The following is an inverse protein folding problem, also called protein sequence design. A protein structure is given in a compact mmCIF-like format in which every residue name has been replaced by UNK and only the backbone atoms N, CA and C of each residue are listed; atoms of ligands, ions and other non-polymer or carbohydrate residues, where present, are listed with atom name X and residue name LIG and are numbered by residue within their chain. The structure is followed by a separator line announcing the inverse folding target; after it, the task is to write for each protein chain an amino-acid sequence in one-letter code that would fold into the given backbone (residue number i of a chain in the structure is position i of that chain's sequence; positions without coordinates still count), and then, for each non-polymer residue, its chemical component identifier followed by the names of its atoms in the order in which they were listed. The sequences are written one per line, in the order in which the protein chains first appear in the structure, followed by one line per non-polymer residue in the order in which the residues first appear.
data_IF_010175179979
#
_entry.id   IF_010175179979
#
_cell.length_a   1.000
_cell.length_b   1.000
_cell.length_c   1.000
_cell.angle_alpha   90.00
_cell.angle_beta   90.00
_cell.angle_gamma   90.00
#
_symmetry.space_group_name_H-M   'P 1'
#
loop_
_entity.id
_entity.type
_entity.pdbx_description
1 polymer ?
#
# COMPACT_ATOMS: atom_id res chain seq x y z
N UNK A 1 -16.64 44.31 5.34
CA UNK A 1 -15.43 43.76 5.45
C UNK A 1 -14.96 42.00 5.06
N UNK A 2 -13.92 42.23 4.22
CA UNK A 2 -13.88 41.03 3.37
C UNK A 2 -12.52 40.28 3.95
N UNK A 3 -13.52 39.19 4.73
CA UNK A 3 -11.95 38.29 5.09
C UNK A 3 -11.43 37.45 4.38
N UNK A 4 -10.11 37.36 4.04
CA UNK A 4 -9.31 36.45 3.46
C UNK A 4 -9.26 35.68 3.98
N UNK A 5 -9.43 33.86 4.05
CA UNK A 5 -9.01 33.17 4.22
C UNK A 5 -7.63 32.46 4.08
N UNK A 6 -6.78 32.19 4.63
CA UNK A 6 -5.12 31.96 4.47
C UNK A 6 -5.54 30.54 3.98
N UNK A 7 -5.52 30.03 2.66
CA UNK A 7 -4.87 28.79 2.09
C UNK A 7 -3.66 28.30 3.03
N UNK A 8 -3.61 27.77 3.41
CA UNK A 8 -2.21 26.75 4.08
C UNK A 8 -1.75 25.96 2.56
N UNK A 9 -0.85 26.11 2.13
CA UNK A 9 -0.44 25.48 1.19
C UNK A 9 0.54 24.37 1.70
N UNK A 10 0.32 23.12 2.09
CA UNK A 10 1.44 21.94 2.35
C UNK A 10 2.16 21.85 1.43
N UNK A 11 3.54 22.67 1.08
CA UNK A 11 4.44 22.11 0.33
C UNK A 11 4.54 20.78 0.51
N UNK A 12 4.62 19.47 0.46
CA UNK A 12 4.70 18.45 0.48
C UNK A 12 6.57 18.23 -0.70
N UNK A 13 7.32 18.86 0.02
CA UNK A 13 8.79 19.20 -0.66
C UNK A 13 9.50 17.64 -0.88
N UNK A 14 9.07 17.07 -2.31
CA UNK A 14 9.41 16.20 -2.76
C UNK A 14 10.91 15.89 -2.77
N UNK A 15 11.78 15.46 -1.72
CA UNK A 15 13.31 15.62 -2.32
C UNK A 15 13.68 14.60 -2.88
N UNK A 16 14.60 14.72 -3.90
CA UNK A 16 15.03 13.43 -4.67
C UNK A 16 16.14 12.32 -4.42
N UNK A 17 15.38 11.23 -4.46
CA UNK A 17 16.22 9.95 -3.60
C UNK A 17 17.48 9.91 -4.63
N UNK A 18 18.37 10.28 -4.26
CA UNK A 18 19.89 9.81 -4.80
C UNK A 18 19.90 8.52 -4.81
N UNK A 19 19.56 7.20 -5.49
CA UNK A 19 19.43 6.27 -5.22
C UNK A 19 20.86 5.26 -5.87
N UNK A 20 21.84 6.25 -6.95
CA UNK A 20 22.78 6.01 -7.43
C UNK A 20 23.95 6.16 -6.28
N UNK A 21 24.14 6.70 -5.01
CA UNK A 21 24.91 6.78 -4.34
C UNK A 21 24.95 6.05 -3.48
N UNK A 22 24.14 5.05 -3.24
CA UNK A 22 23.78 4.05 -1.85
C UNK A 22 25.19 2.62 -2.62
N UNK A 23 25.41 2.41 -3.28
CA UNK A 23 26.37 1.75 -3.60
C UNK A 23 28.19 1.98 -4.10
N UNK A 24 27.89 3.51 -4.18
CA UNK A 24 29.03 4.25 -4.84
C UNK A 24 30.46 3.99 -3.69
N UNK A 25 30.05 3.86 -2.30
CA UNK A 25 31.04 3.40 -1.25
C UNK A 25 31.49 2.14 -0.97
N UNK A 26 31.38 1.42 -1.83
CA UNK A 26 31.86 0.21 -1.87
C UNK A 26 33.66 -0.05 -2.30
N UNK A 27 34.66 -0.96 -1.22
CA UNK A 27 35.27 -1.13 -1.22
C UNK A 27 35.95 -1.61 -2.80
N UNK A 28 34.94 -2.72 -2.98
CA UNK A 28 35.28 -4.00 -3.79
C UNK A 28 34.29 -3.18 -5.20
N UNK A 29 35.28 -2.73 -5.99
CA UNK A 29 34.16 -2.83 -7.54
C UNK A 29 32.92 -4.04 -7.68
N UNK A 30 34.14 -5.21 -7.63
CA UNK A 30 33.45 -6.57 -7.79
C UNK A 30 31.99 -7.09 -7.42
N UNK A 31 31.70 -6.33 -5.89
CA UNK A 31 30.59 -6.32 -5.36
C UNK A 31 29.20 -5.14 -5.59
N UNK A 32 29.63 -4.64 -6.35
CA UNK A 32 29.30 -3.02 -6.93
C UNK A 32 27.69 -3.53 -7.47
N UNK A 33 27.59 -4.16 -8.95
CA UNK A 33 26.28 -5.29 -9.52
C UNK A 33 25.55 -5.56 -8.53
N UNK A 34 25.65 -6.46 -7.54
CA UNK A 34 25.17 -7.36 -6.80
C UNK A 34 24.18 -6.28 -5.66
N UNK A 35 25.08 -5.49 -4.95
CA UNK A 35 24.56 -3.91 -4.45
C UNK A 35 23.53 -3.39 -5.23
N UNK A 36 23.68 -2.64 -6.19
CA UNK A 36 22.80 -1.87 -7.13
C UNK A 36 21.48 -2.74 -7.39
N UNK A 37 21.86 -4.13 -7.55
CA UNK A 37 20.47 -5.27 -8.23
C UNK A 37 19.38 -5.19 -7.01
N UNK A 38 20.23 -5.28 -5.36
CA UNK A 38 19.31 -5.95 -4.38
C UNK A 38 18.96 -4.44 -3.94
N UNK A 39 19.43 -3.34 -3.98
CA UNK A 39 18.54 -1.73 -3.60
C UNK A 39 17.53 -1.63 -4.82
N UNK A 40 17.54 -1.76 -6.21
CA UNK A 40 16.80 -1.51 -7.28
C UNK A 40 15.42 -2.86 -6.55
N UNK A 41 15.86 -4.15 -6.46
CA UNK A 41 14.77 -4.92 -5.63
C UNK A 41 13.82 -4.34 -4.59
N UNK A 42 14.78 -3.67 -3.44
CA UNK A 42 14.29 -3.30 -2.66
C UNK A 42 13.32 -2.30 -2.19
N UNK A 43 13.74 -1.15 -3.59
CA UNK A 43 12.55 -0.11 -3.63
C UNK A 43 11.70 -0.65 -3.99
N UNK A 44 11.46 -1.39 -5.21
CA UNK A 44 10.43 -2.20 -5.57
C UNK A 44 9.47 -2.92 -4.89
N UNK A 45 10.11 -3.36 -4.25
CA UNK A 45 9.61 -4.10 -3.23
C UNK A 45 8.55 -3.42 -2.29
N UNK A 46 9.20 -2.39 -1.48
CA UNK A 46 8.69 -1.05 -0.36
C UNK A 46 6.97 -0.66 -1.61
N UNK A 47 7.45 0.15 -2.52
CA UNK A 47 6.29 0.06 -3.41
C UNK A 47 5.35 -0.18 -3.18
N UNK A 48 5.06 -2.04 -3.80
CA UNK A 48 4.38 -3.20 -4.46
C UNK A 48 3.80 -3.92 -2.50
N UNK A 49 4.20 -3.47 -1.75
CA UNK A 49 3.92 -4.24 -0.25
C UNK A 49 3.31 -2.48 -0.07
N UNK A 50 3.49 -1.63 -0.22
CA UNK A 50 2.95 -0.78 0.54
C UNK A 50 1.72 -0.40 -0.39
N UNK A 51 1.44 -0.86 -1.76
CA UNK A 51 0.19 -0.46 -2.03
C UNK A 51 -0.58 -1.80 -2.11
N UNK A 52 -0.15 -3.18 -1.78
CA UNK A 52 -0.83 -4.14 -1.37
C UNK A 52 -1.81 -4.56 0.24
N UNK A 53 -1.05 -3.64 0.86
CA UNK A 53 -1.42 -3.28 2.20
C UNK A 53 -2.76 -2.21 2.66
N UNK A 54 -2.48 -1.51 1.36
CA UNK A 54 -3.09 -0.09 1.38
C UNK A 54 -4.18 0.34 0.76
N UNK A 55 -4.56 -0.13 -0.40
CA UNK A 55 -5.32 -0.37 -1.80
C UNK A 55 -5.71 1.18 -1.76
N UNK A 56 -6.97 1.30 -2.60
CA UNK A 56 -7.74 2.18 -2.80
C UNK A 56 -8.44 3.19 -1.91
N UNK A 57 -10.05 2.60 -1.64
CA UNK A 57 -10.58 3.29 -0.58
C UNK A 57 -10.25 1.80 0.99
N UNK A 58 -10.04 2.86 1.79
CA UNK A 58 -10.19 1.64 3.41
C UNK A 58 -11.67 1.05 3.32
N UNK A 59 -12.84 1.58 2.97
CA UNK A 59 -13.91 1.18 3.01
C UNK A 59 -14.53 1.04 1.69
N UNK A 60 -14.05 0.23 0.63
CA UNK A 60 -14.68 0.02 -0.62
C UNK A 60 -16.20 -0.65 -0.84
N UNK A 61 -16.88 0.17 -1.78
CA UNK A 61 -17.96 0.22 -2.02
C UNK A 61 -18.89 1.16 -1.01
N UNK A 62 -18.66 1.65 0.01
CA UNK A 62 -19.08 3.14 0.50
C UNK A 62 -19.11 3.98 0.48
N UNK A 63 -20.49 4.85 0.50
CA UNK A 63 -20.09 5.99 0.18
C UNK A 63 -20.55 6.86 1.29
N UNK A 64 -19.68 7.57 1.60
CA UNK A 64 -19.52 8.69 2.67
C UNK A 64 -19.22 8.38 3.82
N UNK A 65 -19.99 8.39 5.24
CA UNK A 65 -19.70 8.35 6.25
C UNK A 65 -20.15 7.69 6.90
N UNK A 66 -20.04 6.69 8.16
CA UNK A 66 -21.33 5.95 8.85
C UNK A 66 -22.28 7.10 9.64
N UNK A 67 -22.26 8.14 9.72
CA UNK A 67 -22.95 8.67 10.65
C UNK A 67 -23.69 8.47 11.42
N UNK A 68 -22.61 8.43 12.93
CA UNK A 68 -22.61 8.65 14.46
C UNK A 68 -22.62 7.03 14.99
N UNK A 69 -22.63 7.77 16.06
CA UNK A 69 -22.50 6.12 17.43
C UNK A 69 -23.70 5.37 16.94
N UNK A 70 -23.36 3.97 17.45
CA UNK A 70 -24.01 3.49 17.14
C UNK A 70 -23.55 2.37 16.16
N UNK A 71 -23.07 3.23 14.85
CA UNK A 71 -22.85 2.54 13.46
C UNK A 71 -21.58 1.90 13.36
N UNK A 72 -21.86 0.53 12.73
CA UNK A 72 -20.53 -0.58 12.61
C UNK A 72 -20.71 -0.72 11.31
N UNK A 73 -18.85 -1.31 10.60
CA UNK A 73 -18.83 -2.00 9.48
C UNK A 73 -17.89 -2.95 10.04
N UNK A 74 -18.07 -4.22 9.28
CA UNK A 74 -16.86 -4.99 8.76
C UNK A 74 -16.45 -5.47 7.38
N UNK A 75 -15.45 -5.32 6.70
CA UNK A 75 -15.28 -5.82 5.68
C UNK A 75 -14.07 -6.71 5.52
N UNK A 76 -14.05 -7.97 4.38
CA UNK A 76 -13.04 -8.71 4.35
C UNK A 76 -13.18 -8.58 2.55
N UNK A 77 -11.82 -8.52 2.08
CA UNK A 77 -11.17 -8.25 1.11
C UNK A 77 -9.87 -9.25 0.58
N UNK A 78 -10.02 -9.46 -0.76
CA UNK A 78 -8.50 -10.47 -1.58
C UNK A 78 -8.52 -9.07 -2.31
N UNK A 79 -7.07 -8.27 -1.67
CA UNK A 79 -6.57 -7.97 -3.12
C UNK A 79 -5.51 -7.92 -3.91
N UNK A 80 -4.72 -7.52 -5.10
CA UNK A 80 -4.09 -8.20 -5.67
C UNK A 80 -3.40 -6.91 -6.54
N UNK A 81 -1.54 -7.08 -6.11
CA UNK A 81 -1.12 -6.06 -7.11
C UNK A 81 0.08 -6.67 -8.27
N UNK A 82 -0.51 -6.12 -9.31
CA UNK A 82 0.55 -6.15 -10.33
C UNK A 82 2.15 -5.60 -9.87
N UNK A 83 3.29 -6.76 -10.47
CA UNK A 83 4.06 -6.58 -9.72
C UNK A 83 5.16 -6.97 -10.44
N UNK A 84 6.67 -6.25 -10.82
CA UNK A 84 7.57 -6.85 -11.48
C UNK A 84 9.07 -6.29 -10.65
N UNK A 85 9.67 -7.66 -10.03
CA UNK A 85 10.79 -7.20 -9.06
C UNK A 85 12.07 -8.03 -9.72
N UNK A 86 13.50 -7.76 -9.51
CA UNK A 86 14.36 -8.36 -10.70
C UNK A 86 14.73 -9.57 -9.64
N UNK A 87 14.84 -10.94 -10.36
CA UNK A 87 15.24 -11.87 -9.46
C UNK A 87 16.32 -11.80 -8.97
N UNK A 88 16.80 -12.49 -7.53
CA UNK A 88 17.61 -12.72 -7.14
C UNK A 88 18.47 -13.76 -7.36
N UNK A 89 18.02 -14.77 -9.00
CA UNK A 89 18.70 -15.80 -9.26
C UNK A 89 19.42 -15.61 -10.58
N UNK A 90 20.20 -14.07 -10.70
CA UNK A 90 20.78 -13.46 -11.89
C UNK A 90 20.65 -13.80 -13.16
N UNK A 91 19.46 -14.20 -13.32
CA UNK A 91 19.11 -14.34 -14.32
C UNK A 91 18.48 -13.01 -15.47
N UNK A 92 18.87 -11.71 -15.04
CA UNK A 92 18.22 -10.28 -15.62
C UNK A 92 17.32 -10.58 -15.83
N UNK A 93 15.92 -11.12 -15.33
CA UNK A 93 14.42 -11.05 -16.01
C UNK A 93 13.80 -10.51 -14.75
N UNK A 94 12.99 -9.90 -14.74
CA UNK A 94 12.25 -9.72 -13.18
C UNK A 94 11.10 -10.96 -13.35
N UNK A 95 10.89 -10.96 -11.90
CA UNK A 95 9.65 -12.02 -11.36
C UNK A 95 8.36 -10.92 -11.90
N UNK A 96 7.81 -11.46 -12.50
CA UNK A 96 6.35 -10.85 -12.94
C UNK A 96 5.13 -11.47 -12.14
N UNK A 97 4.23 -10.80 -11.60
CA UNK A 97 3.01 -11.66 -11.00
C UNK A 97 2.17 -10.47 -10.40
N UNK A 98 1.02 -11.05 -10.15
CA UNK A 98 0.40 -10.59 -8.81
C UNK A 98 0.62 -11.51 -7.66
N UNK A 99 0.93 -10.02 -6.89
CA UNK A 99 0.92 -10.28 -5.11
C UNK A 99 -0.51 -9.78 -4.72
N UNK A 100 -1.09 -11.08 -4.08
CA UNK A 100 -2.45 -11.02 -3.26
C UNK A 100 -2.06 -10.68 -1.97
N UNK A 101 -3.25 -10.17 -1.02
CA UNK A 101 -3.61 -9.78 -0.11
C UNK A 101 -4.84 -10.08 0.67
N UNK A 102 -5.07 -10.34 1.67
CA UNK A 102 -6.34 -10.34 2.32
C UNK A 102 -6.34 -9.04 3.09
N UNK A 103 -7.36 -8.03 3.61
CA UNK A 103 -7.67 -7.08 4.05
C UNK A 103 -9.11 -7.36 5.15
N UNK A 104 -8.88 -7.09 6.28
CA UNK A 104 -9.62 -7.11 6.87
C UNK A 104 -10.00 -5.64 7.70
N UNK A 105 -11.08 -5.15 6.67
CA UNK A 105 -11.42 -3.66 7.38
C UNK A 105 -12.23 -3.07 8.64
N UNK A 106 -12.64 -2.80 9.67
CA UNK A 106 -13.31 -2.19 10.33
C UNK A 106 -13.94 -0.85 10.46
N UNK A 107 -14.72 -0.29 10.79
CA UNK A 107 -14.98 0.90 11.40
C UNK A 107 -16.49 1.19 12.12
N UNK A 108 -16.09 2.40 12.77
CA UNK A 108 -17.20 2.34 14.13
C UNK A 108 -17.07 4.58 14.20
N UNK A 109 -18.51 4.76 13.79
CA UNK A 109 -18.81 5.80 13.67
C UNK A 109 -19.23 6.66 15.28
N UNK A 110 -17.75 7.68 15.53
CA UNK A 110 -18.27 8.56 16.62
C UNK A 110 -18.66 9.50 16.69
N UNK A 111 -19.15 10.77 15.47
CA UNK A 111 -19.78 11.72 15.28
C UNK A 111 -20.85 12.01 14.02
N UNK A 112 -21.35 12.14 14.19
CA UNK A 112 -22.59 12.11 13.51
C UNK A 112 -22.91 14.01 12.28
N UNK A 113 -21.68 14.51 12.89
CA UNK A 113 -21.38 15.41 11.73
C UNK A 113 -22.97 16.66 12.56
N UNK A 114 -22.56 17.58 11.62
CA UNK A 114 -23.06 18.80 11.30
C UNK A 114 -24.36 18.39 10.27
N UNK A 115 -25.27 19.65 10.38
CA UNK A 115 -26.46 19.53 9.31
C UNK A 115 -26.16 18.41 8.15
N UNK A 116 -26.41 17.33 8.55
CA UNK A 116 -26.70 15.89 8.28
C UNK A 116 -25.12 15.03 7.46
N UNK A 117 -24.41 15.54 8.13
CA UNK A 117 -23.24 14.71 7.79
C UNK A 117 -21.81 15.42 7.72
N UNK A 118 -21.85 16.76 7.49
CA UNK A 118 -21.17 17.72 7.39
C UNK A 118 -19.35 17.22 8.88
N UNK A 119 -18.24 17.24 8.62
CA UNK A 119 -17.53 16.67 9.23
C UNK A 119 -17.80 15.51 10.37
N UNK A 120 -18.60 14.91 10.10
CA UNK A 120 -18.93 12.94 10.60
C UNK A 120 -17.62 12.74 10.65
N UNK A 121 -17.44 12.22 11.76
CA UNK A 121 -15.98 10.89 12.07
C UNK A 121 -16.19 9.71 12.41
N UNK A 122 -15.95 8.91 11.70
CA UNK A 122 -15.59 7.61 11.96
C UNK A 122 -14.18 7.35 12.66
N UNK A 123 -13.79 6.12 13.28
CA UNK A 123 -12.24 5.50 13.22
C UNK A 123 -12.45 3.92 12.13
N UNK A 124 -11.45 3.92 12.45
CA UNK A 124 -11.10 2.64 10.80
C UNK A 124 -9.85 1.91 11.81
N UNK A 125 -9.98 0.80 11.11
CA UNK A 125 -9.10 -0.15 11.97
C UNK A 125 -8.40 -1.37 10.77
N UNK A 126 -7.45 -1.91 10.47
CA UNK A 126 -7.19 -3.03 9.40
C UNK A 126 -6.10 -3.84 10.10
N UNK A 127 -6.79 -4.88 9.25
CA UNK A 127 -5.76 -6.12 9.62
C UNK A 127 -5.57 -6.93 7.98
N UNK A 128 -4.07 -6.79 7.81
CA UNK A 128 -3.99 -7.47 6.40
C UNK A 128 -3.18 -9.09 6.88
N UNK A 129 -3.61 -10.08 6.06
CA UNK A 129 -3.23 -11.12 6.31
C UNK A 129 -2.61 -11.40 4.66
N UNK A 130 -0.95 -11.77 4.86
CA UNK A 130 -0.50 -12.07 4.12
C UNK A 130 0.19 -13.90 3.80
N UNK A 131 -0.17 -14.16 2.68
CA UNK A 131 0.66 -15.37 2.55
C UNK A 131 1.92 -16.21 2.86
N UNK A 132 1.86 -16.87 3.53
CA UNK A 132 3.00 -17.03 4.18
C UNK A 132 4.43 -17.19 3.17
N UNK A 133 4.26 -17.72 2.19
CA UNK A 133 5.70 -18.23 0.99
C UNK A 133 4.76 -17.55 0.00
N UNK A 134 5.40 -16.53 -0.85
CA UNK A 134 5.21 -16.48 -2.28
C UNK A 134 6.42 -16.92 -3.03
N UNK A 135 6.56 -17.53 -3.52
CA UNK A 135 7.73 -17.92 -4.52
C UNK A 135 8.87 -17.24 -3.37
N UNK A 136 9.92 -16.54 -3.53
CA UNK A 136 11.14 -15.81 -3.17
C UNK A 136 10.52 -14.69 -1.91
N UNK A 137 9.57 -14.62 -1.59
CA UNK A 137 8.83 -13.96 -0.73
C UNK A 137 8.72 -14.72 0.56
N UNK A 138 9.59 -14.93 1.93
CA UNK A 138 9.39 -15.23 3.21
C UNK A 138 8.68 -14.34 4.07
N UNK A 139 8.21 -14.56 5.17
CA UNK A 139 7.51 -13.54 6.26
C UNK A 139 8.37 -13.75 7.50
N UNK A 140 9.05 -13.36 8.50
CA UNK A 140 9.23 -13.69 9.47
C UNK A 140 8.51 -14.60 10.88
N UNK A 141 9.35 -15.51 11.10
CA UNK A 141 9.01 -17.13 11.83
C UNK A 141 8.05 -16.12 13.04
N UNK A 142 8.75 -15.29 13.16
CA UNK A 142 8.20 -14.27 14.76
C UNK A 142 7.18 -13.39 14.72
N UNK A 143 6.97 -13.29 13.34
CA UNK A 143 5.54 -12.04 13.05
C UNK A 143 4.26 -12.33 14.20
N UNK A 144 3.91 -11.39 14.50
CA UNK A 144 2.42 -12.40 14.88
C UNK A 144 1.46 -12.78 13.83
N UNK A 145 1.06 -14.15 13.85
CA UNK A 145 -0.21 -14.70 13.25
C UNK A 145 -1.13 -15.09 13.42
N UNK A 146 -2.36 -14.85 12.97
CA UNK A 146 -3.84 -15.52 13.16
C UNK A 146 -3.85 -16.85 11.75
N UNK A 147 -4.45 -17.78 12.45
CA UNK A 147 -4.20 -18.61 11.33
C UNK A 147 -3.17 -19.76 10.97
N UNK A 148 -1.73 -19.38 10.91
CA UNK A 148 -0.59 -18.99 10.60
C UNK A 148 -0.24 -18.26 9.60
N UNK A 149 -1.52 -17.43 9.33
CA UNK A 149 -0.87 -16.07 8.17
C UNK A 149 -0.54 -15.07 9.11
N UNK A 150 0.55 -14.14 8.72
CA UNK A 150 1.12 -13.07 9.40
C UNK A 150 0.35 -12.07 9.15
N UNK A 151 0.60 -11.46 10.49
CA UNK A 151 -0.45 -10.25 10.57
C UNK A 151 0.46 -8.51 10.16
N UNK A 152 -0.50 -7.85 9.47
CA UNK A 152 -0.18 -6.30 9.61
C UNK A 152 -1.53 -6.05 10.23
N UNK A 153 -1.02 -4.75 10.64
CA UNK A 153 -1.98 -3.92 11.26
C UNK A 153 -1.83 -2.36 11.00
N UNK A 154 -3.38 -2.07 11.36
CA UNK A 154 -3.69 -0.67 10.86
C UNK A 154 -4.96 0.31 11.58
N UNK A 155 -4.67 1.21 11.80
CA UNK A 155 -5.72 2.50 12.60
C UNK A 155 -5.65 3.67 11.71
N UNK A 156 -6.53 4.45 11.65
CA UNK A 156 -7.21 5.49 11.10
C UNK A 156 -8.49 6.28 11.15
N UNK A 157 -9.30 7.08 10.80
CA UNK A 157 -9.97 7.98 11.10
C UNK A 157 -10.57 8.07 9.72
N UNK A 158 -11.90 8.57 9.64
CA UNK A 158 -12.70 9.18 8.31
C UNK A 158 -12.94 10.56 8.54
N UNK A 159 -13.26 11.82 7.72
CA UNK A 159 -14.08 12.38 7.56
C UNK A 159 -14.80 12.82 6.69
N UNK A 160 -16.33 12.50 7.02
CA UNK A 160 -17.41 13.14 5.73
C UNK A 160 -16.98 14.56 5.85
N UNK A 161 -17.61 15.19 4.62
CA UNK A 161 -17.48 16.89 3.91
C UNK A 161 -18.74 16.57 3.62
N UNK A 162 -19.67 15.88 2.94
CA UNK A 162 -20.97 15.98 2.64
C UNK A 162 -21.31 14.64 2.40
N UNK A 163 -22.79 15.02 3.06
CA UNK A 163 -23.86 14.01 3.27
C UNK A 163 -23.86 12.37 1.97
N UNK A 164 -23.92 13.37 0.91
CA UNK A 164 -24.21 12.50 -0.35
C UNK A 164 -26.07 12.24 -1.02
N UNK A 165 -26.60 13.42 -0.29
CA UNK A 165 -27.71 13.37 -0.76
C UNK A 165 -27.88 13.81 -2.14
N UNK A 166 -28.40 12.63 -2.58
CA UNK A 166 -28.53 13.28 -4.53
C UNK A 166 -28.98 14.64 -4.94
N UNK A 167 -28.27 15.60 -5.73
CA UNK A 167 -27.68 15.00 -6.65
C UNK A 167 -26.22 14.97 -6.11
N UNK A 168 -25.90 15.77 -5.00
CA UNK A 168 -24.57 15.74 -4.58
C UNK A 168 -24.08 14.85 -4.17
N UNK A 169 -22.73 14.26 -4.29
CA UNK A 169 -21.74 13.22 -3.67
C UNK A 169 -21.17 13.38 -2.92
N UNK A 170 -21.66 12.18 -2.26
CA UNK A 170 -20.67 11.81 -0.71
C UNK A 170 -19.38 12.54 -0.88
N UNK A 171 -18.37 13.26 -0.11
CA UNK A 171 -16.92 13.56 -0.15
C UNK A 171 -16.13 13.01 1.23
N UNK A 172 -15.77 12.29 1.22
CA UNK A 172 -14.64 11.71 2.61
C UNK A 172 -13.35 12.08 2.21
N UNK A 173 -12.47 12.32 3.59
CA UNK A 173 -11.21 12.20 3.32
C UNK A 173 -10.79 11.17 4.81
N UNK A 174 -10.00 10.31 4.32
CA UNK A 174 -9.50 9.08 5.34
C UNK A 174 -8.19 9.03 5.72
N UNK A 175 -7.63 8.80 6.75
CA UNK A 175 -5.94 8.72 7.05
C UNK A 175 -5.97 7.68 7.82
N UNK A 176 -5.04 7.16 7.29
CA UNK A 176 -4.64 5.19 7.86
C UNK A 176 -3.20 5.45 7.79
N UNK A 177 -2.65 5.07 9.25
CA UNK A 177 -1.83 4.21 9.36
C UNK A 177 -1.10 2.65 9.52
N UNK A 178 -0.62 2.06 8.43
CA UNK A 178 -0.29 0.68 8.07
C UNK A 178 0.85 0.25 8.61
N UNK A 179 1.45 -1.25 9.11
CA UNK A 179 2.25 -1.55 9.44
C UNK A 179 2.13 -2.93 8.78
N UNK A 180 3.51 -3.71 8.02
CA UNK A 180 3.37 -4.92 7.95
C UNK A 180 4.53 -5.49 8.77
N UNK A 181 4.71 -6.80 9.34
CA UNK A 181 5.94 -7.43 9.66
C UNK A 181 6.96 -7.44 8.59
N UNK A 182 8.23 -8.17 9.67
CA UNK A 182 9.30 -8.46 8.54
C UNK A 182 9.43 -9.19 7.44
N UNK A 183 9.13 -8.69 6.39
CA UNK A 183 9.24 -9.57 4.82
C UNK A 183 10.76 -9.43 4.90
N UNK A 184 11.02 -11.14 4.14
CA UNK A 184 12.46 -11.63 3.77
C UNK A 184 12.24 -11.84 2.54
N UNK A 185 12.84 -11.20 1.10
CA UNK A 185 13.39 -11.91 -0.48
C UNK A 185 14.49 -12.39 -0.50
N UNK A 186 14.43 -13.30 -0.92
CA UNK A 186 15.57 -13.68 -1.54
C UNK A 186 16.60 -15.07 -0.65
N UNK A 187 17.13 -15.93 -0.81
CA UNK A 187 17.89 -16.40 0.01
C UNK A 187 19.36 -17.05 -0.26
N UNK A 188 19.83 -16.28 0.12
CA UNK A 188 22.06 -16.43 -0.65
C UNK A 188 22.01 -18.12 -0.65
N UNK A 189 22.17 -18.78 0.58
CA UNK A 189 22.57 -20.32 0.91
C UNK A 189 21.62 -20.94 -0.17
N UNK A 190 20.44 -20.29 -1.06
CA UNK A 190 19.62 -21.05 -2.25
C UNK A 190 20.52 -21.07 -3.68
N UNK A 191 21.73 -19.79 -3.51
CA UNK A 191 22.03 -19.72 -4.36
C UNK A 191 21.68 -18.44 -5.19
N UNK A 192 20.68 -17.71 -4.45
CA UNK A 192 20.22 -16.30 -4.81
C UNK A 192 21.85 -15.09 -4.93
N UNK A 193 22.18 -14.24 -5.74
CA UNK A 193 23.01 -13.03 -6.02
C UNK A 193 22.55 -12.32 -4.46
N UNK A 194 21.45 -11.73 -4.44
CA UNK A 194 20.98 -10.72 -3.10
C UNK A 194 20.11 -11.43 -2.20
N UNK A 195 20.04 -11.21 -1.09
CA UNK A 195 18.74 -10.74 -0.22
C UNK A 195 18.23 -9.75 0.56
N UNK A 196 17.13 -9.22 0.89
CA UNK A 196 16.98 -8.52 2.04
C UNK A 196 15.91 -8.68 2.62
N UNK A 197 15.82 -8.49 3.92
CA UNK A 197 14.61 -8.15 4.63
C UNK A 197 14.64 -6.70 5.00
N UNK A 198 13.05 -6.52 5.19
CA UNK A 198 12.43 -5.88 5.63
C UNK A 198 11.25 -5.30 6.11
N UNK A 199 10.83 -4.05 7.25
CA UNK A 199 9.77 -3.54 7.65
C UNK A 199 9.30 -3.10 7.08
N UNK A 200 7.71 -2.36 7.03
CA UNK A 200 7.12 -1.63 5.90
C UNK A 200 6.08 -0.94 6.73
N UNK A 201 6.30 0.37 6.89
CA UNK A 201 4.79 1.39 7.36
C UNK A 201 4.65 2.39 6.10
N UNK A 202 3.49 2.47 6.42
CA UNK A 202 2.50 2.88 4.85
C UNK A 202 1.81 4.23 6.35
N UNK A 203 1.89 5.44 5.44
CA UNK A 203 0.38 6.29 6.04
C UNK A 203 -0.19 6.88 4.58
N UNK A 204 -1.61 6.51 4.49
CA UNK A 204 -2.36 6.75 3.31
C UNK A 204 -3.39 7.59 3.50
N UNK A 205 -3.27 9.03 3.05
CA UNK A 205 -4.45 9.61 2.78
C UNK A 205 -5.15 9.70 1.19
N UNK A 206 -6.26 9.52 1.31
CA UNK A 206 -7.63 9.24 0.25
C UNK A 206 -8.90 10.55 0.57
N UNK A 207 -8.70 10.89 -0.46
CA UNK A 207 -10.17 11.61 -0.74
C UNK A 207 -11.15 11.07 -1.69
N UNK A 208 -11.95 11.09 -1.36
CA UNK A 208 -12.99 9.89 -1.93
C UNK A 208 -15.09 10.27 -2.24
N UNK A 209 -15.01 10.48 -3.29
CA UNK A 209 -16.48 11.27 -3.67
C UNK A 209 -16.72 9.42 -4.42
N UNK A 210 -18.77 9.42 -3.86
CA UNK A 210 -19.22 8.60 -4.36
C UNK A 210 -20.70 9.11 -4.19
N UNK A 211 -21.75 8.29 -5.23
CA UNK A 211 -23.05 8.30 -5.26
C UNK A 211 -23.83 6.82 -5.23
N UNK A 212 -24.80 6.93 -4.79
CA UNK A 212 -25.93 5.97 -4.16
C UNK A 212 -26.83 5.86 -5.72
N UNK A 213 -26.90 5.06 -6.10
CA UNK A 213 -27.74 4.57 -7.25
C UNK A 213 -28.98 2.91 -7.28
N UNK A 214 -29.54 3.49 -6.40
CA UNK A 214 -30.24 2.14 -6.09
C UNK A 214 -29.84 1.38 -5.05
N UNK A 215 -29.15 -0.08 -5.94
CA UNK A 215 -28.74 -1.04 -4.72
C UNK A 215 -27.17 -0.90 -5.46
N UNK A 216 -27.04 -0.48 -5.99
CA UNK A 216 -25.39 0.13 -6.23
C UNK A 216 -24.78 1.46 -5.60
N UNK A 217 -23.72 1.22 -5.23
CA UNK A 217 -22.87 2.43 -4.77
C UNK A 217 -21.62 2.36 -5.67
N UNK A 218 -21.10 3.84 -6.15
CA UNK A 218 -20.56 4.16 -6.73
C UNK A 218 -19.09 4.87 -6.21
N UNK A 219 -17.77 4.94 -6.45
CA UNK A 219 -17.17 5.73 -5.85
C UNK A 219 -15.63 5.56 -6.26
N UNK A 220 -15.23 6.94 -6.54
CA UNK A 220 -13.85 6.95 -7.46
C UNK A 220 -12.93 7.86 -6.15
N UNK A 221 -11.63 7.77 -6.30
CA UNK A 221 -10.99 8.44 -5.51
C UNK A 221 -9.50 9.17 -5.86
N UNK A 222 -8.67 9.59 -5.29
CA UNK A 222 -7.78 9.61 -5.15
C UNK A 222 -6.76 9.55 -3.91
N UNK A 223 -5.32 9.39 -3.82
CA UNK A 223 -4.51 8.77 -2.77
C UNK A 223 -3.43 9.87 -2.77
N UNK A 224 -3.59 9.69 -1.45
CA UNK A 224 -1.35 9.95 -0.89
C UNK A 224 -1.23 8.96 -0.55
N UNK A 225 -0.10 8.77 -0.33
CA UNK A 225 0.39 7.29 0.12
C UNK A 225 2.22 8.09 0.20
N UNK A 226 2.67 7.41 1.35
CA UNK A 226 4.03 7.74 2.42
C UNK A 226 4.21 6.06 2.84
N UNK A 227 5.38 5.69 2.29
CA UNK A 227 5.58 4.47 2.29
C UNK A 227 7.18 4.79 3.46
N UNK A 228 7.45 3.93 4.40
CA UNK A 228 8.73 4.07 4.99
C UNK A 228 9.16 2.93 5.68
N UNK A 229 10.38 2.11 5.26
CA UNK A 229 10.88 0.94 5.60
C UNK A 229 12.42 1.40 5.87
N UNK A 230 12.96 0.56 6.56
CA UNK A 230 13.97 0.16 6.61
C UNK A 230 14.63 -1.90 6.17
N UNK A 231 15.65 -1.72 5.42
CA UNK A 231 15.74 -3.17 4.93
C UNK A 231 17.30 -3.35 5.30
N UNK A 232 17.60 -4.70 5.10
CA UNK A 232 18.95 -5.13 5.86
C UNK A 232 19.18 -5.90 4.29
N UNK A 233 20.10 -5.39 3.40
CA UNK A 233 20.47 -5.66 2.49
C UNK A 233 21.41 -6.53 2.69
N UNK A 234 21.68 -8.21 1.83
CA UNK A 234 22.74 -8.74 1.80
C UNK A 234 23.36 -9.08 -0.03
N UNK A 235 24.33 -9.17 -0.65
CA UNK A 235 24.65 -9.28 -1.91
C UNK A 235 25.91 -10.03 -1.45
N UNK A 236 26.19 -11.37 -2.84
CA UNK A 236 27.91 -11.78 -2.89
C UNK A 236 27.43 -12.45 -4.01
N UNK A 237 29.29 -12.73 -4.37
CA UNK A 237 29.28 -13.99 -5.42
C UNK A 237 29.25 -15.03 -4.99
N UNK A 238 28.35 -16.11 -5.94
CA UNK A 238 28.49 -17.44 -5.30
C UNK A 238 29.72 -18.45 -4.61
N UNK A 239 29.83 -18.39 -2.86
CA UNK A 239 30.54 -19.16 -2.59
C UNK A 239 31.78 -18.03 -2.02
N UNK A 240 31.98 -17.38 -2.03
CA UNK A 240 32.74 -16.08 -1.87
C UNK A 240 33.29 -14.74 -1.25
N UNK A 241 32.46 -13.95 -0.85
CA UNK A 241 32.27 -13.04 -0.34
C UNK A 241 30.58 -12.69 -0.02
N UNK A 242 30.09 -12.19 1.36
CA UNK A 242 28.97 -11.59 1.21
C UNK A 242 29.10 -10.09 1.92
N UNK A 243 28.50 -9.10 1.00
CA UNK A 243 28.54 -7.76 1.50
C UNK A 243 27.07 -7.76 2.37
N UNK A 244 26.90 -6.28 3.52
CA UNK A 244 25.36 -6.47 3.72
C UNK A 244 25.52 -4.51 4.51
N UNK A 245 24.40 -4.00 3.82
CA UNK A 245 24.35 -2.79 4.48
C UNK A 245 22.87 -2.45 5.10
N UNK A 246 22.77 -1.58 5.85
CA UNK A 246 21.05 -1.16 6.14
C UNK A 246 20.79 -0.18 5.47
N UNK A 247 19.58 -0.09 4.82
CA UNK A 247 19.22 0.82 3.58
C UNK A 247 17.95 1.42 4.70
N UNK A 248 17.44 2.91 4.70
CA UNK A 248 15.98 3.08 4.96
C UNK A 248 15.78 3.61 3.22
N UNK A 249 14.65 3.63 3.51
CA UNK A 249 13.78 4.26 2.04
C UNK A 249 12.45 5.08 2.44
N UNK A 250 12.04 5.75 1.58
CA UNK A 250 11.06 6.29 1.40
C UNK A 250 10.73 6.74 0.42
N UNK A 251 9.47 6.66 0.37
CA UNK A 251 8.72 6.64 -1.29
C UNK A 251 7.21 7.51 -0.98
N UNK A 252 6.83 8.16 -1.82
CA UNK A 252 5.57 9.26 -1.93
C UNK A 252 4.81 8.95 -3.05
N UNK A 253 4.34 7.70 -3.52
CA UNK A 253 3.38 7.78 -4.70
C UNK A 253 1.35 7.75 -4.57
N UNK A 254 0.99 8.43 -5.63
CA UNK A 254 0.26 9.03 -5.76
C UNK A 254 -0.84 7.80 -6.23
N UNK A 255 -2.09 7.73 -5.54
CA UNK A 255 -2.92 6.46 -5.94
C UNK A 255 -4.00 7.03 -6.56
N UNK A 256 -5.23 6.49 -7.98
CA UNK A 256 -6.17 6.99 -8.49
C UNK A 256 -7.15 5.74 -8.65
N UNK A 257 -8.30 5.28 -7.53
CA UNK A 257 -9.11 4.47 -7.64
C UNK A 257 -10.28 4.41 -8.05
N UNK A 258 -11.42 3.24 -8.45
CA UNK A 258 -12.46 3.55 -8.50
C UNK A 258 -13.10 2.19 -7.83
N UNK A 259 -14.37 2.32 -6.94
CA UNK A 259 -15.02 1.36 -6.40
C UNK A 259 -16.33 0.95 -6.41
N UNK A 260 -16.37 -0.17 -6.13
CA UNK A 260 -18.24 -0.37 -6.56
C UNK A 260 -18.73 -1.11 -5.20
N UNK A 261 -20.44 -1.18 -4.98
CA UNK A 261 -20.82 -1.92 -3.81
C UNK A 261 -22.52 -2.17 -4.07
N UNK A 262 -22.79 -3.63 -4.37
CA UNK A 262 -23.89 -3.96 -4.50
C UNK A 262 -24.11 -4.37 -3.50
N UNK A 263 -25.96 -3.79 -2.97
CA UNK A 263 -26.26 -3.81 -1.84
C UNK A 263 -27.06 -5.52 -2.18
N UNK A 264 -26.77 -6.56 -1.28
CA UNK A 264 -27.31 -7.44 -1.24
C UNK A 264 -28.34 -8.11 0.27
N UNK A 265 -29.20 -8.76 0.09
CA UNK A 265 -29.84 -9.20 2.07
C UNK A 265 -28.99 -8.99 3.03
N UNK A 266 -27.88 -10.32 2.69
CA UNK A 266 -26.81 -9.75 3.94
C UNK A 266 -25.38 -9.14 3.95
N UNK A 267 -25.44 -8.17 3.21
CA UNK A 267 -24.38 -6.96 3.06
C UNK A 267 -24.27 -6.69 1.94
N UNK A 268 -22.62 -6.34 1.29
CA UNK A 268 -22.71 -5.78 0.47
C UNK A 268 -21.43 -6.51 -0.62
N UNK A 269 -21.16 -6.97 -1.70
CA UNK A 269 -20.53 -7.41 -2.42
C UNK A 269 -19.76 -6.03 -2.81
N UNK A 270 -18.18 -5.86 -2.67
CA UNK A 270 -17.77 -4.54 -3.23
C UNK A 270 -16.69 -5.17 -4.13
N UNK A 271 -15.85 -4.52 -4.77
CA UNK A 271 -14.97 -4.33 -5.57
C UNK A 271 -14.39 -3.31 -5.94
N UNK A 272 -13.20 -3.23 -6.55
CA UNK A 272 -12.15 -2.33 -6.44
C UNK A 272 -11.46 -2.36 -7.63
N UNK A 273 -10.67 -1.00 -8.39
CA UNK A 273 -10.12 -1.12 -8.89
C UNK A 273 -9.11 0.52 -8.90
N UNK A 274 -7.77 0.24 -8.85
CA UNK A 274 -7.45 1.48 -9.00
C UNK A 274 -6.01 1.37 -9.64
N UNK A 275 -4.48 2.70 -9.70
CA UNK A 275 -3.52 2.42 -10.35
C UNK A 275 -2.58 3.13 -9.30
N UNK A 276 -1.54 3.34 -9.27
CA UNK A 276 -0.66 3.94 -8.19
C UNK A 276 0.87 4.42 -8.98
N UNK A 277 0.90 5.27 -8.97
CA UNK A 277 2.01 6.26 -9.83
C UNK A 277 3.14 5.45 -9.91
N UNK A 278 3.88 5.89 -10.83
CA UNK A 278 5.44 4.77 -10.82
C UNK A 278 6.38 5.82 -9.75
N UNK A 279 7.59 5.40 -10.10
CA UNK A 279 9.09 6.37 -8.99
C UNK A 279 9.78 6.78 -10.48
N UNK A 280 10.19 7.78 -10.06
CA UNK A 280 11.30 8.81 -11.16
C UNK A 280 12.94 8.19 -10.23
N UNK A 281 12.62 7.15 -9.61
CA UNK A 281 14.09 6.23 -8.88
C UNK A 281 15.13 6.10 -9.67
N UNK A 282 16.25 6.66 -10.01
CA UNK A 282 17.37 5.87 -11.45
C UNK A 282 17.71 4.62 -10.85
N UNK A 283 17.55 3.73 -11.59
CA UNK A 283 18.32 2.14 -11.26
C UNK A 283 19.20 1.84 -11.58
N UNK A 284 20.27 1.20 -11.08
CA UNK A 284 21.79 0.88 -11.21
C UNK A 284 21.71 -0.37 -12.19
N UNK A 285 20.53 -0.77 -12.20
CA UNK A 285 20.35 -2.54 -13.21
C UNK A 285 19.49 -2.37 -14.10
N UNK A 286 19.67 -2.84 -15.28
CA UNK A 286 18.96 -2.90 -16.35
C UNK A 286 18.03 -4.71 -16.54
N UNK A 287 16.79 -4.81 -16.29
CA UNK A 287 15.95 -5.99 -15.95
C UNK A 287 15.28 -6.15 -17.61
N UNK A 288 15.13 -7.43 -18.09
CA UNK A 288 14.37 -7.49 -18.89
C UNK A 288 12.94 -7.66 -18.45
N UNK A 289 12.18 -7.13 -19.05
CA UNK A 289 10.49 -6.86 -18.16
C UNK A 289 10.38 -5.84 -16.70
N UNK A 290 11.37 -5.20 -16.57
CA UNK A 290 10.97 -4.38 -15.49
C UNK A 290 11.23 -3.02 -15.66
N UNK A 291 10.18 -2.20 -15.43
CA UNK A 291 10.25 -0.76 -15.44
C UNK A 291 9.86 -0.18 -14.06
N UNK A 292 11.07 0.93 -13.50
CA UNK A 292 11.12 1.45 -11.93
C UNK A 292 9.79 2.56 -12.27
N UNK A 293 9.95 2.84 -13.74
CA UNK A 293 8.85 3.93 -13.43
C UNK A 293 7.38 3.84 -13.77
N UNK A 294 6.82 2.50 -14.12
CA UNK A 294 5.70 1.95 -14.45
C UNK A 294 5.08 2.08 -12.96
N UNK A 295 3.69 2.12 -13.13
CA UNK A 295 3.24 2.23 -12.21
C UNK A 295 2.46 0.80 -11.79
N UNK A 296 1.62 0.36 -10.81
CA UNK A 296 1.00 -0.78 -10.02
C UNK A 296 -0.72 -0.58 -10.74
N UNK A 297 -0.99 -1.80 -11.51
CA UNK A 297 -2.43 -1.52 -11.14
C UNK A 297 -2.56 -2.68 -10.05
N UNK A 298 -3.86 -2.44 -9.39
CA UNK A 298 -4.31 -3.17 -7.76
C UNK A 298 -5.47 -2.79 -8.11
N UNK A 299 -6.22 -4.16 -7.47
CA UNK A 299 -8.12 -3.93 -7.69
C UNK A 299 -7.63 -5.29 -6.39
N UNK A 300 -9.23 -5.51 -6.02
CA UNK A 300 -9.69 -6.59 -5.26
C UNK A 300 -11.07 -6.59 -5.16
N UNK A 301 -11.86 -7.52 -4.62
CA UNK A 301 -13.00 -8.31 -4.48
C UNK A 301 -13.24 -8.42 -3.08
N UNK A 302 -14.64 -8.40 -2.61
CA UNK A 302 -14.52 -8.37 -1.03
C UNK A 302 -16.23 -8.29 -0.66
N UNK A 303 -16.17 -8.77 0.33
CA UNK A 303 -17.97 -8.58 1.01
C UNK A 303 -18.05 -7.56 2.02
N UNK A 304 -18.84 -6.80 2.47
CA UNK A 304 -18.78 -5.74 3.75
C UNK A 304 -20.15 -5.93 4.38
N UNK A 305 -20.11 -5.83 5.52
CA UNK A 305 -21.06 -5.93 6.83
C UNK A 305 -21.26 -4.85 7.58
N UNK A 306 -22.57 -3.97 7.41
CA UNK A 306 -22.85 -2.99 8.44
C UNK A 306 -23.74 -3.31 9.03
N UNK A 307 -23.39 -2.44 10.31
CA UNK A 307 -24.15 -2.62 11.56
C UNK A 307 -24.79 -1.25 12.40
#
# INVERSE_FOLDING_TARGET
MRGAVPLIGLALAAAPLAAQNECSGLFDPALRPGCELAVDAYHTAQRVGGIAISGGDPEPGAIGVLGGLGRAFASVRVTGVSAAIPNPDGSQRAISGLVPASVVTGGFGIFRGLWGGLLALDLLGSATLLPGTIDKLAVDKSATRIGGLPLGIGYGARIGITSGKFPIPAVSVSVMRRTLPRLYFGDLPSGDHYAFDSDLKATNVRITAGIRLLALDVAAGIGFDHYSSTAHLRWGTYGISTAEMTLPATSSPRALFADAGLTLPAGKLVGEIGYQTGSDVQLGTNYSGFDPKAGHVFGGLGFRFGF
#
